data_IF_680461283697
#
_entry.id   IF_680461283697
#
_cell.length_a   1.000
_cell.length_b   1.000
_cell.length_c   1.000
_cell.angle_alpha   90.00
_cell.angle_beta   90.00
_cell.angle_gamma   90.00
#
_symmetry.space_group_name_H-M   'P 1'
#
loop_
_entity.id
_entity.type
_entity.pdbx_description
1 polymer ?
#
# COMPACT_ATOMS: atom_id res chain seq x y z
N UNK A 1 46.38 16.96 84.77
CA UNK A 1 45.11 16.96 84.36
C UNK A 1 44.73 16.85 83.04
N UNK A 2 44.39 15.81 82.60
CA UNK A 2 44.09 15.03 81.46
C UNK A 2 42.31 14.86 81.44
N UNK A 3 42.20 15.92 80.52
CA UNK A 3 40.67 15.65 79.97
C UNK A 3 40.64 14.98 78.25
N UNK A 4 39.48 13.71 78.54
CA UNK A 4 39.82 13.39 77.54
C UNK A 4 38.75 13.52 76.90
N UNK A 5 37.91 14.23 75.40
CA UNK A 5 36.99 14.29 75.26
C UNK A 5 36.33 13.02 74.39
N UNK A 6 35.26 12.53 74.76
CA UNK A 6 34.90 11.38 73.98
C UNK A 6 34.21 12.12 72.95
N UNK A 7 33.89 12.18 71.56
CA UNK A 7 33.36 12.01 70.53
C UNK A 7 32.74 10.86 69.93
N UNK A 8 31.46 11.08 70.30
CA UNK A 8 30.09 10.26 69.83
C UNK A 8 29.48 10.13 68.66
N UNK A 9 30.26 9.83 67.80
CA UNK A 9 29.30 9.48 66.22
C UNK A 9 27.93 9.12 66.35
N UNK A 10 27.19 9.51 66.35
CA UNK A 10 25.64 8.89 65.95
C UNK A 10 25.86 8.35 64.79
N UNK A 11 25.86 7.24 64.81
CA UNK A 11 25.30 6.31 62.92
C UNK A 11 23.74 6.76 62.85
N UNK A 12 23.59 7.45 61.85
CA UNK A 12 22.23 7.54 61.03
C UNK A 12 22.02 6.48 60.41
N UNK A 13 20.77 6.29 60.93
CA UNK A 13 19.65 5.46 60.38
C UNK A 13 19.45 5.43 58.62
N UNK A 14 20.50 4.68 57.66
CA UNK A 14 20.30 5.06 56.70
C UNK A 14 19.65 3.58 55.79
N UNK A 15 19.14 2.66 56.83
CA UNK A 15 18.88 1.20 56.03
C UNK A 15 17.38 0.85 55.88
N UNK A 16 16.39 1.68 55.90
CA UNK A 16 15.04 1.05 56.17
C UNK A 16 14.09 1.63 55.26
N UNK A 17 14.85 2.59 54.18
CA UNK A 17 14.35 3.17 53.45
C UNK A 17 14.16 2.38 51.56
N UNK A 18 14.81 1.96 51.36
CA UNK A 18 15.32 1.00 50.33
C UNK A 18 14.19 0.17 50.09
N UNK A 19 13.38 -1.05 50.55
CA UNK A 19 13.07 -1.80 50.61
C UNK A 19 11.59 -1.28 50.28
N UNK A 20 11.39 -0.40 51.08
CA UNK A 20 9.96 0.47 50.42
C UNK A 20 10.23 1.19 48.86
N UNK A 21 10.75 1.75 48.66
CA UNK A 21 10.60 2.39 47.55
C UNK A 21 10.68 1.64 46.10
N UNK A 22 11.34 0.27 46.31
CA UNK A 22 11.76 -0.87 45.33
C UNK A 22 10.10 -1.78 45.30
N UNK A 23 9.33 -1.57 46.47
CA UNK A 23 7.91 -2.11 46.36
C UNK A 23 6.90 -0.92 45.84
N UNK A 24 7.08 0.29 46.29
CA UNK A 24 6.25 1.40 45.16
C UNK A 24 6.41 1.67 43.86
N UNK A 25 8.03 1.41 43.58
CA UNK A 25 8.32 1.30 42.01
C UNK A 25 8.01 0.43 41.39
N UNK A 26 7.74 -1.00 41.99
CA UNK A 26 7.14 -2.18 41.28
C UNK A 26 5.81 -2.40 41.22
N UNK A 27 5.17 -1.64 42.56
CA UNK A 27 3.23 -1.34 42.05
C UNK A 27 3.15 0.01 41.11
N UNK A 28 3.94 0.54 40.56
CA UNK A 28 3.91 1.83 40.19
C UNK A 28 4.05 1.39 38.56
N UNK A 29 5.13 0.57 37.87
CA UNK A 29 5.23 -0.20 37.19
C UNK A 29 4.19 -1.14 36.89
N UNK A 30 3.59 -2.29 37.55
CA UNK A 30 2.61 -3.09 37.40
C UNK A 30 1.10 -2.25 37.07
N UNK A 31 1.12 -1.20 37.70
CA UNK A 31 -0.32 -0.55 37.12
C UNK A 31 -0.06 0.29 35.81
N UNK A 32 1.16 1.10 35.65
CA UNK A 32 1.61 1.28 34.49
C UNK A 32 1.36 0.23 33.33
N UNK A 33 1.55 -0.51 33.38
CA UNK A 33 1.50 -1.71 32.36
C UNK A 33 0.09 -2.19 32.13
N UNK A 34 -0.77 -2.29 33.28
CA UNK A 34 -2.30 -2.53 33.15
C UNK A 34 -2.81 -1.30 32.40
N UNK A 35 -2.42 -0.28 32.78
CA UNK A 35 -2.85 0.95 32.16
C UNK A 35 -2.89 0.57 30.66
N UNK A 36 -1.87 0.07 29.98
CA UNK A 36 -0.98 0.21 28.94
C UNK A 36 -1.78 -0.82 28.01
N UNK A 37 -1.46 -2.06 29.23
CA UNK A 37 -2.80 -3.13 28.01
C UNK A 37 -3.94 -2.69 27.59
N UNK A 38 -4.86 -2.02 29.04
CA UNK A 38 -5.70 -1.93 28.94
C UNK A 38 -6.29 -0.91 27.85
N UNK A 39 -5.49 -0.10 27.28
CA UNK A 39 -5.43 1.01 26.31
C UNK A 39 -4.93 0.62 25.16
N UNK A 40 -4.43 -0.38 25.11
CA UNK A 40 -4.00 -1.41 23.98
C UNK A 40 -5.34 -2.23 23.03
N UNK A 41 -6.15 -2.70 24.91
CA UNK A 41 -7.24 -3.64 23.96
C UNK A 41 -8.74 -2.69 23.77
N UNK A 42 -8.68 -1.61 24.43
CA UNK A 42 -9.71 0.01 23.97
C UNK A 42 -9.82 0.08 22.46
N UNK A 43 -7.79 0.75 22.19
CA UNK A 43 -7.81 0.81 20.94
C UNK A 43 -8.24 -0.32 19.72
N UNK A 44 -7.65 -1.40 20.17
CA UNK A 44 -8.25 -2.52 19.37
C UNK A 44 -9.57 -2.76 19.08
N UNK A 45 -10.52 -2.37 20.16
CA UNK A 45 -11.59 -2.64 20.09
C UNK A 45 -12.57 -1.44 19.47
N UNK A 46 -12.35 -0.45 19.76
CA UNK A 46 -12.84 0.92 19.55
C UNK A 46 -12.48 1.65 18.62
N UNK A 47 -11.19 1.75 17.96
CA UNK A 47 -10.27 2.51 17.55
C UNK A 47 -10.34 2.11 16.11
N UNK A 48 -11.05 1.62 15.32
CA UNK A 48 -11.69 1.24 14.24
C UNK A 48 -11.59 2.38 13.28
N UNK A 49 -12.02 2.21 11.64
CA UNK A 49 -11.97 3.28 11.16
C UNK A 49 -13.74 3.45 10.84
N UNK A 50 -14.03 4.96 10.64
CA UNK A 50 -15.30 5.14 9.95
C UNK A 50 -15.78 5.22 8.62
N UNK A 51 -16.90 5.21 8.15
CA UNK A 51 -17.09 5.24 6.76
C UNK A 51 -17.06 6.70 6.63
N UNK A 52 -15.63 7.27 5.49
CA UNK A 52 -15.93 8.32 5.19
C UNK A 52 -16.94 8.85 4.01
N UNK A 53 -17.57 10.20 4.28
CA UNK A 53 -18.43 10.75 3.14
C UNK A 53 -18.04 10.26 1.57
N UNK A 54 -18.93 9.79 0.63
CA UNK A 54 -18.91 9.39 -0.65
C UNK A 54 -17.79 10.33 -1.50
N UNK A 55 -16.91 10.14 -1.85
CA UNK A 55 -15.85 10.99 -3.15
C UNK A 55 -16.69 11.05 -4.82
N UNK A 56 -17.11 11.75 -4.75
CA UNK A 56 -17.56 11.42 -5.93
C UNK A 56 -16.44 12.03 -7.44
N UNK A 57 -15.56 12.72 -6.96
CA UNK A 57 -14.12 12.81 -7.92
C UNK A 57 -13.56 11.39 -8.28
N UNK A 58 -13.67 10.73 -7.04
CA UNK A 58 -12.85 9.10 -7.49
C UNK A 58 -14.58 8.05 -8.30
N UNK A 59 -15.36 8.36 -8.03
CA UNK A 59 -16.79 7.11 -7.98
C UNK A 59 -17.40 7.25 -9.93
N UNK A 60 -17.57 8.59 -9.57
CA UNK A 60 -18.62 8.98 -11.09
C UNK A 60 -17.41 8.99 -12.32
N UNK A 61 -16.59 9.12 -12.43
CA UNK A 61 -15.37 9.31 -13.60
C UNK A 61 -15.56 7.56 -14.44
N UNK A 62 -15.92 6.62 -13.46
CA UNK A 62 -16.64 5.47 -14.31
C UNK A 62 -17.72 5.27 -14.42
N UNK A 63 -18.43 6.10 -14.14
CA UNK A 63 -19.98 6.00 -14.92
C UNK A 63 -19.79 6.03 -16.19
N UNK A 64 -18.87 6.61 -16.74
CA UNK A 64 -19.32 6.89 -18.26
C UNK A 64 -18.17 5.69 -18.42
N UNK A 65 -17.51 4.77 -18.79
CA UNK A 65 -17.02 4.21 -19.41
C UNK A 65 -17.95 2.72 -19.34
N UNK A 66 -17.70 2.48 -20.66
CA UNK A 66 -17.89 0.92 -21.40
C UNK A 66 -17.19 -0.03 -20.84
N UNK A 67 -18.25 -0.80 -20.26
CA UNK A 67 -17.53 -2.39 -19.95
C UNK A 67 -18.24 -3.71 -20.26
N UNK A 68 -18.85 -2.90 -21.42
CA UNK A 68 -19.38 -3.98 -22.21
C UNK A 68 -18.12 -5.26 -23.32
N UNK A 69 -16.90 -4.89 -23.41
CA UNK A 69 -16.05 -5.63 -24.18
C UNK A 69 -15.10 -6.16 -23.15
N UNK A 70 -15.12 -5.95 -22.06
CA UNK A 70 -14.20 -6.76 -20.46
C UNK A 70 -13.86 -7.95 -21.21
N UNK A 71 -12.87 -8.38 -21.01
CA UNK A 71 -12.80 -10.06 -21.19
C UNK A 71 -12.77 -11.00 -20.09
N UNK A 72 -13.01 -11.78 -19.98
CA UNK A 72 -13.59 -13.07 -19.21
C UNK A 72 -12.41 -13.37 -18.12
N UNK A 73 -12.85 -13.26 -16.56
CA UNK A 73 -12.10 -13.38 -15.94
C UNK A 73 -11.27 -14.93 -16.18
N UNK A 74 -10.06 -14.71 -16.12
CA UNK A 74 -9.33 -16.05 -15.91
C UNK A 74 -8.72 -15.66 -14.60
N UNK A 75 -8.12 -17.43 -14.24
CA UNK A 75 -7.89 -17.45 -12.48
C UNK A 75 -6.19 -17.96 -13.05
N UNK A 76 -5.96 -17.98 -12.05
CA UNK A 76 -4.14 -18.67 -11.27
C UNK A 76 -4.58 -19.35 -9.98
N UNK A 77 -3.79 -20.25 -10.03
CA UNK A 77 -3.46 -20.77 -8.01
C UNK A 77 -2.27 -20.45 -7.58
N UNK A 78 -2.88 -19.92 -6.27
CA UNK A 78 -1.87 -19.49 -5.59
C UNK A 78 -1.27 -20.15 -5.17
N UNK A 79 -0.16 -19.84 -3.93
CA UNK A 79 0.79 -20.85 -3.56
C UNK A 79 0.05 -21.41 -2.00
N UNK A 80 -1.34 -20.99 -1.42
CA UNK A 80 -1.96 -21.78 -0.56
C UNK A 80 -3.19 -22.53 -1.39
N UNK A 81 -3.17 -22.24 -2.83
CA UNK A 81 -4.06 -23.06 -2.99
C UNK A 81 -5.64 -22.14 -3.75
N UNK A 82 -5.45 -21.11 -3.16
CA UNK A 82 -6.58 -19.88 -3.66
C UNK A 82 -6.61 -20.22 -5.15
N UNK A 83 -7.82 -19.76 -5.81
CA UNK A 83 -7.77 -19.28 -7.30
C UNK A 83 -8.31 -17.67 -7.36
N UNK A 84 -7.18 -17.25 -7.54
CA UNK A 84 -6.84 -15.93 -7.41
C UNK A 84 -7.31 -15.25 -9.30
N UNK A 85 -7.92 -14.09 -9.95
CA UNK A 85 -8.43 -13.57 -10.82
C UNK A 85 -7.48 -12.53 -11.49
N UNK A 86 -7.52 -13.03 -12.72
CA UNK A 86 -6.95 -11.56 -14.17
C UNK A 86 -7.59 -11.87 -15.20
N UNK A 87 -7.78 -10.32 -15.45
CA UNK A 87 -8.27 -10.13 -17.11
C UNK A 87 -7.09 -10.18 -18.08
N UNK A 88 -6.85 -10.72 -19.31
CA UNK A 88 -5.81 -10.56 -20.36
C UNK A 88 -6.74 -10.15 -21.77
N UNK A 89 -6.08 -9.11 -21.77
CA UNK A 89 -5.50 -8.15 -23.00
C UNK A 89 -5.01 -8.65 -24.29
N UNK A 90 -4.98 -9.60 -25.14
CA UNK A 90 -4.38 -9.64 -25.66
C UNK A 90 -3.66 -9.05 -26.64
N UNK A 91 -2.34 -8.43 -27.21
CA UNK A 91 -1.51 -7.52 -27.96
C UNK A 91 -2.83 -7.60 -29.00
N UNK A 92 -2.70 -6.52 -30.09
CA UNK A 92 -3.72 -6.65 -31.10
C UNK A 92 -2.52 -6.73 -32.64
N UNK A 93 -1.18 -6.28 -32.63
CA UNK A 93 -0.40 -6.81 -33.36
C UNK A 93 0.10 -8.25 -33.23
N UNK A 94 0.58 -9.16 -34.36
CA UNK A 94 1.04 -10.46 -34.94
C UNK A 94 2.16 -10.40 -34.35
N UNK A 95 3.01 -9.29 -33.67
CA UNK A 95 4.19 -9.84 -32.67
C UNK A 95 4.14 -9.07 -31.76
N UNK A 96 4.20 -9.31 -30.41
CA UNK A 96 4.08 -9.04 -28.93
C UNK A 96 4.83 -8.24 -28.88
N UNK A 97 5.32 -7.17 -28.62
CA UNK A 97 6.73 -6.07 -28.06
C UNK A 97 6.79 -6.65 -26.29
N UNK A 98 5.91 -6.86 -25.44
CA UNK A 98 6.55 -7.42 -23.85
C UNK A 98 5.21 -7.44 -23.34
N UNK A 99 5.06 -8.04 -21.99
CA UNK A 99 3.97 -7.83 -21.29
C UNK A 99 3.72 -6.66 -20.17
N UNK A 100 2.74 -6.51 -20.38
CA UNK A 100 2.39 -5.49 -19.00
C UNK A 100 1.47 -6.05 -17.95
N UNK A 101 1.81 -5.96 -16.57
CA UNK A 101 0.79 -6.64 -15.68
C UNK A 101 0.47 -5.49 -14.99
N UNK A 102 -0.76 -5.07 -14.75
CA UNK A 102 -1.39 -4.20 -14.17
C UNK A 102 -1.89 -4.54 -12.71
N UNK A 103 -1.55 -3.34 -11.92
CA UNK A 103 -1.92 -3.02 -10.12
C UNK A 103 -3.06 -2.63 -10.04
N UNK A 104 -4.50 -2.50 -10.01
CA UNK A 104 -5.10 -1.27 -9.84
C UNK A 104 -5.12 -0.71 -8.23
N UNK A 105 -5.62 0.66 -8.16
CA UNK A 105 -5.71 0.96 -6.92
C UNK A 105 -6.62 0.59 -5.44
N UNK A 106 -6.33 1.29 -4.68
CA UNK A 106 -7.17 0.57 -3.17
C UNK A 106 -8.37 1.07 -3.53
N UNK A 107 -9.08 -0.40 -3.11
CA UNK A 107 -10.74 -0.42 -3.22
C UNK A 107 -11.20 -1.26 -4.33
N UNK A 108 -10.31 -0.97 -5.43
CA UNK A 108 -10.62 -1.28 -7.00
C UNK A 108 -10.50 -2.62 -7.27
N UNK A 109 -10.46 -3.29 -8.27
CA UNK A 109 -10.39 -4.66 -8.83
C UNK A 109 -9.57 -4.09 -10.32
N UNK A 110 -9.41 -5.36 -11.39
CA UNK A 110 -8.90 -5.44 -12.71
C UNK A 110 -9.88 -4.55 -13.51
N UNK A 111 -11.26 -4.22 -13.33
CA UNK A 111 -12.16 -3.29 -14.41
C UNK A 111 -11.87 -2.19 -14.48
N UNK A 112 -11.13 -1.62 -13.11
CA UNK A 112 -10.83 0.01 -13.26
C UNK A 112 -9.45 0.35 -14.29
N UNK A 113 -8.64 -1.18 -14.09
CA UNK A 113 -7.72 -0.86 -15.21
C UNK A 113 -8.05 -1.02 -16.60
N UNK A 114 -9.85 -1.38 -16.89
CA UNK A 114 -9.34 -2.13 -18.30
C UNK A 114 -8.66 -1.14 -19.70
N UNK A 115 -9.57 0.46 -19.12
CA UNK A 115 -8.84 1.53 -20.66
C UNK A 115 -7.74 1.63 -21.07
N UNK A 116 -6.58 1.06 -19.59
CA UNK A 116 -5.12 1.13 -19.64
C UNK A 116 -4.65 0.13 -20.40
N UNK A 117 -5.52 -1.60 -19.87
CA UNK A 117 -5.08 -2.69 -20.34
C UNK A 117 -5.55 -2.79 -22.34
N UNK A 118 -6.37 -2.15 -22.91
CA UNK A 118 -7.11 -1.70 -24.18
C UNK A 118 -5.71 -1.20 -24.51
N UNK A 119 -5.73 0.15 -24.03
CA UNK A 119 -4.31 0.66 -24.66
C UNK A 119 -3.30 0.34 -24.85
N UNK A 120 -2.33 -0.57 -24.18
CA UNK A 120 -1.59 -1.36 -24.15
C UNK A 120 -1.45 -2.33 -25.01
N UNK A 121 -2.65 -3.16 -25.06
CA UNK A 121 -3.03 -4.35 -26.10
C UNK A 121 -3.10 -3.69 -27.42
N UNK A 122 -3.57 -2.44 -27.55
CA UNK A 122 -3.40 -1.79 -29.14
C UNK A 122 -2.13 -1.34 -29.39
N UNK A 123 -1.64 -1.42 -28.16
CA UNK A 123 -0.27 -0.52 -28.54
C UNK A 123 1.06 -1.78 -28.67
N UNK A 124 0.79 -3.46 -28.89
CA UNK A 124 0.94 -4.19 -29.33
C UNK A 124 1.99 -5.36 -27.53
N UNK A 125 1.27 -5.07 -26.51
CA UNK A 125 1.92 -5.59 -25.45
C UNK A 125 0.57 -6.35 -24.77
N UNK A 126 0.67 -7.78 -24.73
CA UNK A 126 0.11 -8.75 -23.89
C UNK A 126 -0.04 -7.65 -22.34
N UNK A 127 -1.72 -7.17 -21.83
CA UNK A 127 -1.82 -6.71 -21.00
C UNK A 127 -2.40 -8.06 -19.98
N UNK A 128 -1.73 -7.62 -18.72
CA UNK A 128 -2.60 -8.70 -17.67
C UNK A 128 -3.22 -7.82 -16.83
N UNK A 129 -4.23 -7.57 -16.14
CA UNK A 129 -5.45 -6.67 -15.30
C UNK A 129 -5.60 -7.78 -14.07
N UNK A 130 -4.76 -7.08 -12.71
CA UNK A 130 -5.13 -8.60 -11.86
C UNK A 130 -5.81 -8.01 -10.86
N UNK A 131 -6.70 -8.65 -10.35
CA UNK A 131 -7.37 -8.60 -9.03
C UNK A 131 -6.59 -9.32 -8.00
N UNK A 132 -6.21 -8.21 -7.35
CA UNK A 132 -5.35 -8.09 -6.54
C UNK A 132 -5.98 -9.35 -5.11
N UNK A 133 -5.24 -10.10 -4.01
CA UNK A 133 -6.02 -10.84 -3.19
C UNK A 133 -6.65 -9.66 -2.42
N UNK A 134 -8.02 -9.87 -1.91
CA UNK A 134 -8.86 -9.25 -1.34
C UNK A 134 -9.55 -8.29 -1.83
N UNK A 135 -9.89 -8.19 -3.38
CA UNK A 135 -10.16 -7.38 -3.97
C UNK A 135 -11.01 -8.23 -5.07
N UNK A 136 -12.07 -7.57 -5.83
CA UNK A 136 -12.56 -7.96 -6.91
C UNK A 136 -13.29 -9.67 -7.11
N UNK A 137 -12.47 -10.60 -7.89
CA UNK A 137 -12.95 -11.85 -7.50
C UNK A 137 -11.46 -12.73 -6.76
N UNK A 138 -10.81 -12.12 -6.14
CA UNK A 138 -9.51 -12.88 -5.66
C UNK A 138 -9.75 -12.86 -3.97
N UNK A 139 -9.98 -14.47 -3.70
CA UNK A 139 -10.29 -14.28 -2.18
C UNK A 139 -11.15 -13.12 -1.21
N UNK A 140 -11.11 -13.47 0.21
CA UNK A 140 -12.49 -12.72 1.02
C UNK A 140 -11.96 -11.23 1.00
N UNK A 141 -12.73 -10.39 0.27
CA UNK A 141 -13.10 -8.71 0.50
C UNK A 141 -12.26 -8.00 1.25
N UNK A 142 -10.67 -7.51 1.54
CA UNK A 142 -10.40 -6.85 2.28
C UNK A 142 -9.20 -7.41 3.21
N UNK A 143 -9.41 -8.59 3.20
CA UNK A 143 -8.31 -9.39 3.62
C UNK A 143 -7.49 -10.00 2.77
N UNK A 144 -5.91 -10.29 3.64
CA UNK A 144 -5.21 -11.60 3.50
C UNK A 144 -4.76 -11.79 4.61
N UNK A 145 -4.39 -13.16 4.48
CA UNK A 145 -3.67 -13.60 5.67
C UNK A 145 -1.91 -13.44 6.55
N UNK A 146 -0.95 -12.93 5.89
CA UNK A 146 -0.02 -11.96 6.20
C UNK A 146 0.28 -11.15 5.65
N UNK A 147 0.85 -10.18 5.88
CA UNK A 147 1.96 -9.28 5.20
C UNK A 147 3.29 -9.91 4.76
N UNK A 148 3.04 -9.57 3.36
CA UNK A 148 4.21 -10.29 2.23
C UNK A 148 3.40 -11.46 1.65
N UNK A 149 1.61 -11.75 1.73
CA UNK A 149 1.16 -12.45 0.58
C UNK A 149 0.96 -11.74 -1.22
N UNK A 150 0.81 -10.56 -0.91
CA UNK A 150 0.52 -10.06 -2.34
C UNK A 150 1.72 -10.45 -3.09
N UNK A 151 2.83 -10.04 -2.23
CA UNK A 151 4.47 -10.73 -3.38
C UNK A 151 4.52 -11.99 -3.69
N UNK A 152 3.88 -13.30 -2.72
CA UNK A 152 3.87 -14.18 -2.62
C UNK A 152 2.80 -14.72 -3.94
N UNK A 153 1.91 -14.07 -3.73
CA UNK A 153 0.47 -14.06 -5.17
C UNK A 153 1.08 -13.56 -6.25
N UNK A 154 2.12 -12.15 -6.60
CA UNK A 154 2.45 -12.04 -8.10
C UNK A 154 3.38 -13.16 -7.92
N UNK A 155 4.35 -13.61 -7.72
CA UNK A 155 5.08 -14.69 -8.05
C UNK A 155 4.17 -15.68 -8.43
N UNK A 156 3.36 -16.45 -7.87
CA UNK A 156 2.86 -17.32 -8.35
C UNK A 156 1.93 -17.15 -9.65
N UNK A 157 1.46 -15.87 -9.74
CA UNK A 157 1.22 -15.39 -11.04
C UNK A 157 2.42 -15.25 -12.55
N UNK A 158 3.36 -14.85 -11.94
CA UNK A 158 4.25 -14.83 -13.01
C UNK A 158 5.06 -16.14 -13.12
N UNK A 159 4.66 -16.92 -12.47
CA UNK A 159 5.36 -18.62 -12.86
C UNK A 159 3.94 -19.06 -13.58
N UNK A 160 2.48 -19.33 -13.22
CA UNK A 160 1.63 -19.92 -13.79
C UNK A 160 0.88 -19.16 -15.18
N UNK A 161 1.66 -17.50 -15.45
CA UNK A 161 1.41 -16.76 -16.51
C UNK A 161 2.46 -17.03 -17.26
N UNK A 162 2.99 -17.18 -18.52
CA UNK A 162 3.68 -17.00 -19.71
C UNK A 162 4.44 -15.31 -20.06
N UNK A 163 4.75 -14.63 -19.11
CA UNK A 163 5.08 -13.42 -19.76
C UNK A 163 6.35 -13.31 -20.84
N UNK A 164 5.94 -12.34 -22.49
CA UNK A 164 6.84 -12.16 -22.96
C UNK A 164 7.60 -11.33 -22.47
N UNK A 165 8.90 -11.25 -22.44
CA UNK A 165 9.86 -10.25 -22.01
C UNK A 165 10.03 -9.47 -23.56
N UNK A 166 10.13 -7.94 -23.08
CA UNK A 166 10.53 -7.37 -21.66
C UNK A 166 9.10 -7.78 -20.95
N UNK A 167 8.98 -7.40 -19.41
CA UNK A 167 7.64 -7.19 -18.68
C UNK A 167 7.73 -6.50 -17.74
N UNK A 168 6.74 -5.16 -17.66
CA UNK A 168 6.64 -4.30 -17.51
C UNK A 168 5.48 -4.13 -16.04
N UNK A 169 5.60 -4.17 -14.64
CA UNK A 169 4.59 -4.10 -13.61
C UNK A 169 4.79 -2.43 -13.69
N UNK A 170 3.30 -2.49 -13.67
CA UNK A 170 2.47 -0.81 -13.37
C UNK A 170 1.52 -1.16 -12.68
N UNK A 171 2.17 0.09 -11.91
CA UNK A 171 0.73 0.42 -10.89
C UNK A 171 0.11 1.38 -10.60
N UNK A 172 -1.15 2.00 -10.14
CA UNK A 172 -1.83 2.88 -9.80
C UNK A 172 -2.02 3.42 -8.76
N UNK A 173 -1.94 4.16 -7.89
CA UNK A 173 -2.49 4.68 -6.32
C UNK A 173 -1.64 3.61 -5.64
N UNK A 174 -2.47 3.00 -4.53
CA UNK A 174 -2.02 2.27 -3.58
C UNK A 174 -1.38 1.00 -4.47
N UNK A 175 -1.52 0.30 -5.76
CA UNK A 175 -0.90 -0.53 -6.54
C UNK A 175 0.41 0.14 -6.76
N UNK A 176 0.78 1.21 -7.47
CA UNK A 176 1.97 2.22 -7.56
C UNK A 176 2.91 2.19 -6.31
N UNK A 177 2.41 2.15 -5.26
CA UNK A 177 2.84 1.99 -3.92
C UNK A 177 3.50 0.68 -3.63
N UNK A 178 2.58 -0.59 -4.15
CA UNK A 178 2.76 -2.09 -4.30
C UNK A 178 3.52 -2.31 -5.24
N UNK A 179 3.50 -1.63 -6.18
CA UNK A 179 4.68 -1.80 -6.76
C UNK A 179 5.99 -1.25 -6.68
N UNK A 180 6.03 -0.43 -6.52
CA UNK A 180 7.33 0.35 -5.76
C UNK A 180 7.97 -0.55 -4.71
N UNK A 181 7.42 -1.65 -3.66
CA UNK A 181 7.56 -2.05 -2.99
C UNK A 181 8.25 -3.29 -3.19
N UNK A 182 7.51 -3.96 -4.83
CA UNK A 182 8.34 -5.08 -5.54
C UNK A 182 9.56 -4.67 -5.95
N UNK A 183 9.68 -3.43 -6.49
CA UNK A 183 10.45 -2.59 -7.43
C UNK A 183 11.73 -2.69 -6.12
N UNK A 184 11.63 -2.27 -4.96
CA UNK A 184 12.68 -1.81 -3.79
C UNK A 184 12.94 -3.03 -3.07
N UNK A 185 12.75 -4.22 -2.96
CA UNK A 185 13.05 -5.83 -2.90
C UNK A 185 13.86 -6.75 -3.81
N UNK A 186 14.25 -7.89 -3.07
CA UNK A 186 14.75 -9.12 -3.32
C UNK A 186 14.16 -9.54 -4.86
N UNK A 187 12.94 -9.14 -4.87
CA UNK A 187 11.72 -9.85 -6.24
C UNK A 187 11.99 -8.76 -7.06
N UNK A 188 12.53 -7.60 -7.43
CA UNK A 188 12.70 -6.70 -8.13
C UNK A 188 13.49 -7.27 -9.81
N UNK A 189 13.97 -8.40 -10.01
CA UNK A 189 14.23 -8.86 -11.26
C UNK A 189 13.23 -9.58 -11.92
N UNK A 190 11.87 -10.01 -11.25
CA UNK A 190 10.74 -10.29 -12.23
C UNK A 190 10.56 -9.40 -12.49
N UNK A 191 10.65 -8.13 -12.96
CA UNK A 191 9.95 -7.52 -13.92
C UNK A 191 11.65 -6.83 -14.43
N UNK A 192 11.45 -6.46 -15.75
CA UNK A 192 12.05 -5.34 -16.56
C UNK A 192 12.35 -3.94 -16.37
N UNK A 193 10.90 -3.71 -16.03
CA UNK A 193 10.60 -2.60 -16.12
C UNK A 193 9.66 -2.04 -15.48
N UNK A 194 9.27 -0.92 -13.98
CA UNK A 194 8.55 -0.43 -13.61
C UNK A 194 7.54 0.91 -14.08
N UNK A 195 5.96 0.94 -14.23
CA UNK A 195 5.57 1.87 -14.06
C UNK A 195 4.45 2.38 -12.98
N UNK A 196 4.78 3.53 -12.50
CA UNK A 196 4.19 4.11 -11.43
C UNK A 196 3.06 5.08 -11.63
N UNK A 197 1.85 5.12 -11.49
CA UNK A 197 0.98 6.00 -11.57
C UNK A 197 0.28 6.13 -10.60
N UNK A 198 0.50 8.16 -10.67
CA UNK A 198 -0.11 8.34 -9.29
C UNK A 198 0.29 7.97 -7.29
N UNK A 199 1.61 7.40 -7.74
CA UNK A 199 2.27 5.94 -6.88
C UNK A 199 1.58 6.40 -4.93
N UNK A 200 0.95 5.76 -3.86
CA UNK A 200 0.86 6.17 -2.63
C UNK A 200 2.18 5.86 -1.99
N UNK A 201 2.69 6.54 -1.96
CA UNK A 201 4.00 6.43 -0.82
C UNK A 201 4.06 6.07 0.68
N UNK A 202 3.85 7.12 1.49
CA UNK A 202 3.34 7.25 2.51
C UNK A 202 2.37 8.07 3.03
N UNK A 203 1.44 7.93 4.54
CA UNK A 203 0.91 9.04 5.28
C UNK A 203 1.58 9.98 5.73
N UNK A 204 2.78 10.02 5.89
CA UNK A 204 3.65 10.83 6.54
C UNK A 204 4.48 11.11 5.08
N UNK A 205 4.72 11.20 3.73
CA UNK A 205 4.97 11.60 2.49
C UNK A 205 4.70 12.71 2.19
N UNK A 206 5.82 13.70 1.77
CA UNK A 206 5.30 15.01 1.22
C UNK A 206 4.18 15.38 0.64
N UNK A 207 4.17 14.30 -0.18
CA UNK A 207 2.92 14.36 -1.16
C UNK A 207 1.81 14.07 -0.85
N UNK A 208 1.74 13.70 0.19
CA UNK A 208 0.53 13.00 1.13
C UNK A 208 -0.20 14.21 1.33
N UNK A 209 -1.77 14.24 1.05
CA UNK A 209 -2.83 14.73 2.03
C UNK A 209 -4.04 14.85 2.96
N UNK A 210 -4.32 15.09 3.63
CA UNK A 210 -5.16 14.26 4.95
C UNK A 210 -5.57 13.47 4.14
N UNK A 211 -6.60 12.30 5.24
CA UNK A 211 -7.59 11.36 4.56
C UNK A 211 -7.49 10.89 3.03
N UNK A 212 -5.76 11.23 2.54
CA UNK A 212 -6.00 11.02 0.80
C UNK A 212 -6.83 11.97 0.04
N UNK A 213 -7.00 13.08 0.24
CA UNK A 213 -7.79 14.09 0.56
C UNK A 213 -9.45 13.89 -0.08
N UNK A 214 -9.82 12.56 1.55
CA UNK A 214 -11.32 12.61 1.98
C UNK A 214 -11.11 11.25 1.25
N UNK A 215 -10.36 10.72 0.26
CA UNK A 215 -10.68 9.14 0.07
C UNK A 215 -10.86 8.04 0.75
N UNK A 216 -9.96 8.50 2.16
CA UNK A 216 -9.73 7.21 3.23
C UNK A 216 -9.85 7.79 4.39
N UNK A 217 -10.74 6.90 5.48
CA UNK A 217 -10.02 7.00 6.86
C UNK A 217 -9.91 5.97 7.14
N UNK A 218 -9.02 6.60 8.39
CA UNK A 218 -7.86 5.61 9.06
C UNK A 218 -8.11 5.52 10.33
N UNK A 219 -8.44 4.00 11.09
CA UNK A 219 -8.61 4.06 12.12
C UNK A 219 -7.31 3.85 13.31
N UNK A 220 -6.81 5.22 13.53
CA UNK A 220 -5.25 5.33 13.65
C UNK A 220 -5.08 4.59 15.22
N UNK A 221 -5.83 4.43 16.29
CA UNK A 221 -5.52 4.18 17.57
C UNK A 221 -5.26 2.64 16.93
N UNK A 222 -6.25 1.96 16.13
CA UNK A 222 -6.13 0.94 15.84
C UNK A 222 -5.06 0.24 15.13
N UNK A 223 -4.67 1.10 14.04
CA UNK A 223 -3.69 0.97 13.48
C UNK A 223 -2.16 0.68 14.44
N UNK A 224 -2.03 1.72 15.51
CA UNK A 224 -0.83 1.99 16.18
C UNK A 224 -1.22 0.61 17.01
N UNK A 225 -1.94 0.42 17.68
CA UNK A 225 -1.69 -1.09 18.83
C UNK A 225 -1.88 -2.55 18.11
N UNK A 226 -2.03 -2.49 16.97
CA UNK A 226 -1.96 -3.48 15.99
C UNK A 226 -0.35 -3.74 15.60
N UNK A 227 0.10 -2.07 14.85
CA UNK A 227 1.88 -2.42 14.53
C UNK A 227 2.40 -2.93 15.93
N UNK A 228 1.93 -2.16 16.97
CA UNK A 228 2.81 -2.42 18.66
C UNK A 228 2.93 -4.19 18.76
N UNK A 229 1.46 -4.71 18.68
CA UNK A 229 1.64 -6.01 18.83
C UNK A 229 2.20 -6.79 17.38
N UNK A 230 2.04 -6.28 16.35
CA UNK A 230 3.17 -7.05 15.13
C UNK A 230 4.35 -7.28 15.68
N UNK A 231 4.75 -5.80 15.89
CA UNK A 231 5.86 -5.87 16.62
C UNK A 231 6.41 -6.59 17.70
N UNK A 232 5.73 -6.91 18.10
CA UNK A 232 5.99 -8.03 19.39
C UNK A 232 5.83 -9.90 18.96
N UNK A 233 5.02 -10.05 17.78
CA UNK A 233 5.36 -11.11 17.08
C UNK A 233 3.49 -11.50 17.44
N UNK A 234 2.31 -10.65 18.04
CA UNK A 234 0.82 -11.01 18.02
C UNK A 234 0.52 -10.89 17.30
N UNK A 235 0.10 -11.74 16.22
CA UNK A 235 -0.66 -11.37 15.00
C UNK A 235 -2.19 -11.62 14.85
N UNK A 236 -2.89 -12.40 15.99
CA UNK A 236 -4.24 -12.32 16.43
C UNK A 236 -5.33 -11.49 15.99
N UNK A 237 -5.27 -10.01 15.40
CA UNK A 237 -5.88 -9.75 14.94
C UNK A 237 -5.90 -8.69 13.91
N UNK A 238 -4.81 -9.48 13.05
CA UNK A 238 -4.28 -8.58 12.21
C UNK A 238 -5.26 -9.17 10.67
N UNK A 239 -6.23 -9.87 10.86
CA UNK A 239 -7.53 -9.22 9.96
C UNK A 239 -8.59 -8.19 10.41
N UNK A 240 -8.64 -7.49 11.44
CA UNK A 240 -9.32 -5.92 11.81
C UNK A 240 -8.97 -5.26 10.77
N UNK A 241 -10.43 -4.23 10.49
CA UNK A 241 -10.57 -3.05 9.57
C UNK A 241 -9.67 -2.01 10.56
N UNK A 242 -8.86 -1.65 9.29
CA UNK A 242 -8.13 -0.30 9.87
C UNK A 242 -8.26 0.92 9.44
N UNK A 243 -8.37 0.50 7.96
CA UNK A 243 -8.84 1.37 6.86
C UNK A 243 -10.46 1.41 6.11
N UNK A 244 -10.79 2.62 5.59
CA UNK A 244 -12.41 2.51 5.16
C UNK A 244 -12.46 3.74 4.22
N UNK A 245 -13.50 3.52 2.71
CA UNK A 245 -12.55 4.09 1.89
C UNK A 245 -14.50 4.61 1.19
N UNK A 246 -14.04 6.31 0.42
CA UNK A 246 -15.10 6.92 0.52
C UNK A 246 -16.05 6.76 -0.56
N UNK A 247 -16.28 5.20 -0.58
CA UNK A 247 -17.30 4.13 -1.51
C UNK A 247 -18.58 5.01 -1.58
N UNK A 248 -19.49 5.05 -2.69
CA UNK A 248 -20.83 4.80 -3.00
C UNK A 248 -21.55 3.44 -2.40
N UNK A 249 -22.52 3.49 -1.59
CA UNK A 249 -23.53 2.51 -1.54
C UNK A 249 -23.34 1.46 -2.18
N UNK A 250 -23.89 1.76 -3.64
CA UNK A 250 -24.10 0.87 -4.16
C UNK A 250 -22.98 0.06 -4.99
N UNK A 251 -21.75 0.72 -4.92
CA UNK A 251 -20.80 0.15 -5.21
C UNK A 251 -19.75 -0.75 -4.21
N UNK A 252 -20.42 -0.65 -3.05
CA UNK A 252 -19.93 -1.41 -2.04
C UNK A 252 -19.56 -3.38 -2.16
N UNK A 253 -20.81 -3.55 -2.52
CA UNK A 253 -20.98 -4.52 -3.14
C UNK A 253 -19.85 -5.37 -4.24
N UNK A 254 -19.64 -4.73 -5.01
CA UNK A 254 -18.47 -4.76 -5.88
C UNK A 254 -16.90 -4.63 -5.86
N UNK A 255 -16.73 -3.21 -5.41
CA UNK A 255 -15.66 -3.31 -4.51
C UNK A 255 -15.17 -3.34 -3.62
N UNK A 256 -13.88 -3.10 -2.63
CA UNK A 256 -13.88 -3.47 -1.38
C UNK A 256 -13.64 -2.22 -0.31
N UNK A 257 -14.49 -2.22 0.40
CA UNK A 257 -14.59 -0.61 1.05
C UNK A 257 -14.16 -0.88 2.10
N UNK A 258 -13.14 -2.08 3.33
CA UNK A 258 -12.32 -1.70 4.02
C UNK A 258 -11.18 -2.56 3.88
N UNK A 259 -10.26 -2.10 3.90
CA UNK A 259 -8.84 -3.13 4.46
C UNK A 259 -8.71 -3.68 6.05
N UNK A 260 -8.39 -4.72 6.13
CA UNK A 260 -7.80 -5.47 7.49
C UNK A 260 -6.51 -4.87 7.48
N UNK A 261 -5.46 -5.03 8.59
CA UNK A 261 -4.57 -4.41 8.95
C UNK A 261 -3.28 -5.03 7.99
N UNK A 262 -3.68 -6.53 7.98
CA UNK A 262 -2.10 -6.71 6.86
C UNK A 262 -2.58 -6.39 5.30
N UNK A 263 -3.88 -6.20 4.86
CA UNK A 263 -3.27 -5.80 3.78
C UNK A 263 -3.24 -4.63 3.58
N UNK A 264 -4.16 -3.61 4.58
CA UNK A 264 -3.23 -1.87 4.38
C UNK A 264 -1.91 -1.59 4.76
N UNK A 265 -1.64 -2.79 5.46
CA UNK A 265 0.21 -2.97 5.35
C UNK A 265 1.02 -3.24 4.20
N UNK A 266 0.29 -3.96 3.67
CA UNK A 266 0.90 -4.78 2.40
C UNK A 266 0.67 -4.62 0.93
N UNK A 267 -0.59 -3.64 0.66
CA UNK A 267 -0.92 -3.07 -0.37
C UNK A 267 -0.34 -1.97 -0.86
N UNK A 268 0.64 -1.44 -0.29
CA UNK A 268 1.39 -0.16 -0.67
C UNK A 268 3.18 -0.59 -0.47
N UNK A 269 4.02 0.79 -0.37
CA UNK A 269 5.46 0.51 0.05
C UNK A 269 5.57 -0.08 1.05
N UNK A 270 6.74 -0.37 1.61
CA UNK A 270 7.18 -1.02 2.87
C UNK A 270 7.29 0.37 3.73
N UNK A 271 7.09 0.25 5.23
CA UNK A 271 6.83 1.62 6.10
C UNK A 271 8.30 2.44 6.14
N UNK A 272 9.11 1.91 5.38
CA UNK A 272 10.71 2.92 5.10
C UNK A 272 10.23 2.69 3.31
N UNK A 273 9.60 3.76 3.14
CA UNK A 273 9.65 3.82 1.04
C UNK A 273 10.40 4.66 0.54
N UNK A 274 11.48 5.46 1.80
CA UNK A 274 12.63 6.00 1.22
C UNK A 274 13.82 4.78 1.37
N UNK A 275 13.66 3.43 1.51
CA UNK A 275 14.56 3.20 1.45
C UNK A 275 13.80 2.04 0.54
N UNK A 276 12.96 1.44 0.13
CA UNK A 276 12.53 0.63 -1.12
C UNK A 276 12.45 1.76 -1.76
N UNK A 277 12.96 2.82 -2.79
CA UNK A 277 13.07 3.79 -3.33
C UNK A 277 14.59 3.92 -3.47
N UNK A 278 15.75 3.49 -2.83
CA UNK A 278 16.95 3.49 -2.48
C UNK A 278 17.55 2.29 -3.25
N UNK A 279 16.72 1.47 -2.92
CA UNK A 279 16.64 -0.30 -3.16
C UNK A 279 16.46 -0.44 -5.10
N UNK A 280 15.77 0.27 -5.45
CA UNK A 280 15.38 -0.08 -6.92
C UNK A 280 16.88 0.13 -7.54
N UNK A 281 17.03 -0.49 -8.82
CA UNK A 281 17.91 -0.73 -9.46
C UNK A 281 17.55 -1.19 -11.37
N UNK A 282 16.24 -1.02 -11.23
CA UNK A 282 15.81 -1.05 -12.61
C UNK A 282 14.86 -0.25 -12.80
N UNK A 283 14.84 -0.38 -14.19
CA UNK A 283 14.43 1.21 -15.06
C UNK A 283 12.57 1.48 -14.04
N UNK A 284 12.80 2.81 -13.26
CA UNK A 284 11.58 3.26 -13.09
C UNK A 284 10.94 4.19 -14.03
N UNK A 285 9.50 4.80 -14.69
CA UNK A 285 8.75 5.77 -15.27
C UNK A 285 7.57 6.19 -13.70
N UNK A 286 7.33 7.30 -13.73
CA UNK A 286 6.32 7.74 -13.01
C UNK A 286 5.46 8.80 -13.97
N UNK A 287 3.99 8.42 -13.72
CA UNK A 287 2.88 9.37 -14.48
C UNK A 287 2.13 9.76 -13.30
N UNK A 288 2.18 11.04 -13.38
CA UNK A 288 1.22 12.03 -12.72
C UNK A 288 0.59 12.77 -13.47
N UNK A 289 -1.21 13.19 -12.26
CA UNK A 289 -1.71 14.48 -12.87
C UNK A 289 -1.62 15.51 -12.21
N UNK A 290 -1.56 16.93 -12.67
CA UNK A 290 -1.78 17.88 -11.90
C UNK A 290 -2.45 18.36 -11.12
N UNK A 291 -4.13 17.73 -11.10
CA UNK A 291 -5.06 18.19 -10.70
C UNK A 291 -5.40 16.80 -10.03
N UNK A 292 -4.52 16.06 -9.34
CA UNK A 292 -4.76 15.07 -8.24
C UNK A 292 -5.01 15.45 -7.48
N UNK A 293 -6.61 14.95 -6.73
CA UNK A 293 -7.02 15.21 -5.11
C UNK A 293 -6.45 14.49 -4.10
N UNK A 294 -6.04 13.37 -4.23
CA UNK A 294 -5.67 12.41 -3.60
C UNK A 294 -4.17 12.91 -2.82
N UNK A 295 -3.33 13.12 -4.11
CA UNK A 295 -1.89 13.40 -3.91
C UNK A 295 -1.62 14.93 -4.61
N UNK A 296 -0.45 15.16 -3.61
CA UNK A 296 0.49 16.46 -4.04
C UNK A 296 1.84 15.84 -5.10
N UNK A 297 1.04 16.01 -6.39
CA UNK A 297 2.34 15.34 -7.07
C UNK A 297 3.24 15.93 -8.22
N UNK A 298 3.12 17.33 -7.56
CA UNK A 298 4.18 18.25 -7.85
C UNK A 298 5.66 17.82 -6.92
N UNK A 299 5.44 16.91 -5.84
CA UNK A 299 6.27 16.61 -5.42
C UNK A 299 7.22 15.37 -5.27
N UNK A 300 6.54 14.56 -6.51
CA UNK A 300 7.25 13.38 -6.48
C UNK A 300 8.72 13.28 -6.95
N UNK A 301 9.00 14.23 -7.97
CA UNK A 301 10.54 14.27 -8.28
C UNK A 301 11.58 14.71 -7.54
N UNK A 302 10.88 15.40 -6.33
CA UNK A 302 12.04 16.30 -5.27
C UNK A 302 12.04 15.32 -4.30
N UNK A 303 10.75 14.17 -4.10
CA UNK A 303 11.08 12.52 -2.95
C UNK A 303 12.30 11.54 -3.79
N UNK A 304 11.94 11.45 -4.58
CA UNK A 304 12.54 10.41 -5.96
C UNK A 304 14.36 10.70 -5.85
N UNK A 305 14.23 12.03 -6.31
CA UNK A 305 16.03 12.68 -6.06
C UNK A 305 16.42 12.55 -4.74
N UNK A 306 16.06 12.86 -3.88
CA UNK A 306 16.45 13.34 -2.59
C UNK A 306 16.90 11.48 -2.22
N UNK A 307 16.11 10.37 -2.45
CA UNK A 307 16.37 9.26 -2.13
C UNK A 307 17.45 8.88 -3.29
N UNK A 308 17.84 9.42 -4.35
CA UNK A 308 19.50 9.20 -5.28
C UNK A 308 18.60 9.00 -6.68
N UNK A 309 17.34 8.66 -6.49
CA UNK A 309 16.69 8.36 -7.91
C UNK A 309 16.32 9.62 -8.90
N UNK A 310 16.72 9.99 -9.65
CA UNK A 310 16.58 10.65 -10.31
C UNK A 310 15.27 10.01 -11.73
N UNK A 311 14.47 9.33 -11.51
CA UNK A 311 13.50 8.98 -12.13
C UNK A 311 12.70 10.41 -13.39
N UNK A 312 12.05 9.60 -14.20
CA UNK A 312 11.42 10.42 -15.04
C UNK A 312 9.81 10.57 -14.73
N UNK A 313 9.37 11.97 -13.96
CA UNK A 313 8.28 12.18 -13.54
C UNK A 313 7.30 13.17 -14.14
N UNK A 314 6.36 12.44 -15.15
CA UNK A 314 5.89 12.67 -15.87
C UNK A 314 4.54 13.84 -15.71
N UNK A 315 4.07 14.82 -15.38
CA UNK A 315 3.01 15.58 -14.74
C UNK A 315 2.27 16.20 -16.15
N UNK A 316 1.16 15.71 -16.27
CA UNK A 316 -0.35 15.68 -17.61
C UNK A 316 -0.94 16.80 -16.38
N UNK A 317 -0.93 17.83 -16.88
CA UNK A 317 -1.73 19.30 -16.68
C UNK A 317 -3.05 18.93 -16.33
N UNK A 318 -3.79 19.55 -15.69
CA UNK A 318 -5.51 19.24 -15.54
C UNK A 318 -6.33 17.57 -15.17
N UNK A 319 -4.87 16.97 -15.66
CA UNK A 319 -5.60 15.38 -14.65
C UNK A 319 -5.83 14.90 -13.71
N UNK A 320 -6.87 14.58 -13.19
CA UNK A 320 -7.24 14.14 -11.84
C UNK A 320 -7.01 12.76 -11.32
N UNK A 321 -6.66 12.16 -10.47
CA UNK A 321 -6.38 11.38 -9.77
C UNK A 321 -7.06 9.93 -10.36
N UNK A 322 -8.06 9.73 -10.73
CA UNK A 322 -8.90 8.54 -11.47
C UNK A 322 -8.65 8.92 -12.71
N UNK A 323 -8.72 10.11 -13.21
CA UNK A 323 -8.54 10.07 -15.01
C UNK A 323 -7.05 9.61 -15.72
N UNK A 324 -5.91 9.64 -14.48
CA UNK A 324 -4.96 8.86 -14.98
C UNK A 324 -5.32 7.15 -15.29
N UNK A 325 -6.24 6.20 -15.34
CA UNK A 325 -6.66 5.32 -15.74
C UNK A 325 -7.76 5.22 -17.10
N UNK A 326 -8.52 6.26 -17.44
CA UNK A 326 -9.43 6.62 -18.20
C UNK A 326 -9.06 7.62 -18.96
N UNK A 327 -8.71 8.76 -18.78
CA UNK A 327 -8.35 9.83 -19.68
C UNK A 327 -7.56 9.53 -20.81
N UNK A 328 -7.47 9.71 -22.14
CA UNK A 328 -7.04 8.92 -23.27
C UNK A 328 -5.79 9.67 -23.41
N UNK A 329 -5.39 11.12 -22.82
CA UNK A 329 -3.91 11.64 -22.61
C UNK A 329 -3.32 10.98 -21.91
N UNK A 330 -3.73 10.38 -20.59
CA UNK A 330 -3.61 10.40 -19.86
C UNK A 330 -2.84 8.80 -20.12
N UNK A 331 -3.69 7.77 -20.66
CA UNK A 331 -3.84 6.25 -20.89
C UNK A 331 -2.45 6.45 -21.82
N UNK A 332 -2.50 7.09 -23.10
CA UNK A 332 -1.26 7.30 -23.44
C UNK A 332 0.07 7.81 -23.09
N UNK A 333 -0.04 9.07 -22.54
CA UNK A 333 1.05 8.86 -21.57
C UNK A 333 2.02 7.94 -20.75
N UNK A 334 0.84 6.96 -20.13
CA UNK A 334 1.74 5.52 -19.34
C UNK A 334 1.91 4.60 -20.53
N UNK A 335 1.67 4.67 -21.73
CA UNK A 335 1.79 3.30 -23.06
C UNK A 335 3.29 3.72 -23.62
N UNK A 336 3.76 5.27 -23.57
CA UNK A 336 4.59 6.14 -24.36
C UNK A 336 5.58 5.92 -22.93
N UNK A 337 5.25 6.05 -22.06
CA UNK A 337 6.04 5.87 -20.87
C UNK A 337 6.99 4.29 -20.60
N UNK A 338 6.45 3.63 -20.97
CA UNK A 338 6.27 1.86 -21.45
C UNK A 338 7.50 1.59 -22.74
N UNK A 339 7.05 2.33 -23.62
CA UNK A 339 7.42 2.07 -25.13
C UNK A 339 9.29 2.97 -24.81
N UNK A 340 9.03 3.79 -24.00
CA UNK A 340 10.77 4.91 -23.62
C UNK A 340 11.43 3.51 -22.80
N UNK A 341 11.16 2.59 -22.08
CA UNK A 341 12.05 1.75 -21.35
C UNK A 341 13.37 0.69 -22.58
N UNK A 342 14.12 0.73 -21.96
CA UNK A 342 15.35 -0.14 -22.93
C UNK A 342 14.75 -1.38 -23.11
N UNK A 343 14.52 -1.73 -24.18
CA UNK A 343 14.69 -3.21 -25.12
C UNK A 343 15.63 -3.66 -24.12
#
# INVERSE_FOLDING_TARGET
MNITLQNTMKAGNRKRTAPYLIRWAGLSALVAGIIFIAGLAAAIAFGGPTAPPTMTSISNPFDTVDFSDLPPLLRYTAGDGEALAYRHYGAASGTVQGSVVLVHGSSANSNSMHLLAKAFAAAGYDAYALDMRGHGASGTKGRIDYIGQLEDDLAAFTGAVLLTKPATLVGFSSGGGFVLRVAGSPRQDAFQNYLLLSPFLSVDAPNARPGGGGWVNVGLPRIIALTILNRLGIRAFHDLPVTSFALREETKKSLTPTYSFSLAVNFGPQRDYAANIRAVHRPVAVVAGTADEVFLTDKLAAIFRQQGQPWSVTLLPGIGHIALTLDPRAVQAAVRAVEAFPQ
#
